data_IF_016846648567
#
_entry.id   IF_016846648567
#
_cell.length_a   1.000
_cell.length_b   1.000
_cell.length_c   1.000
_cell.angle_alpha   90.00
_cell.angle_beta   90.00
_cell.angle_gamma   90.00
#
_symmetry.space_group_name_H-M   'P 1'
#
loop_
_entity.id
_entity.type
_entity.pdbx_description
1 polymer ?
#
# COMPACT_ATOMS: atom_id res chain seq x y z
N UNK A 1 -10.03 19.55 28.70
CA UNK A 1 -9.46 19.00 27.73
C UNK A 1 -10.90 17.96 27.23
N UNK A 2 -11.77 18.20 26.74
CA UNK A 2 -13.17 16.67 26.55
C UNK A 2 -12.32 15.66 25.68
N UNK A 3 -12.40 14.69 26.64
CA UNK A 3 -12.14 13.13 26.10
C UNK A 3 -13.65 13.04 24.58
N UNK A 4 -13.04 12.74 23.74
CA UNK A 4 -13.98 12.36 22.62
C UNK A 4 -14.66 10.92 22.59
N UNK A 5 -16.31 11.24 22.79
CA UNK A 5 -16.69 10.31 23.34
C UNK A 5 -16.92 8.99 22.25
N UNK A 6 -16.74 7.82 22.15
CA UNK A 6 -16.80 6.55 21.31
C UNK A 6 -18.07 7.60 20.28
N UNK A 7 -17.98 6.88 18.47
CA UNK A 7 -18.65 6.88 18.04
C UNK A 7 -19.66 5.73 17.90
N UNK A 8 -20.87 5.93 17.87
CA UNK A 8 -21.64 4.12 17.74
C UNK A 8 -22.21 4.46 16.51
N UNK A 9 -21.77 3.08 15.48
CA UNK A 9 -22.21 2.37 14.46
C UNK A 9 -23.57 1.65 14.51
N UNK A 10 -24.46 1.63 12.96
CA UNK A 10 -25.86 1.12 13.10
C UNK A 10 -25.66 -0.78 13.81
N UNK A 11 -24.78 -1.31 13.81
CA UNK A 11 -24.60 -2.41 13.94
C UNK A 11 -24.30 -2.65 15.66
N UNK A 12 -24.38 -1.73 16.71
CA UNK A 12 -23.91 -1.29 17.93
C UNK A 12 -22.24 -1.62 18.35
N UNK A 13 -21.34 -1.44 17.63
CA UNK A 13 -20.38 -1.59 17.51
C UNK A 13 -19.84 0.18 17.93
N UNK A 14 -18.78 0.35 18.89
CA UNK A 14 -18.16 1.73 19.13
C UNK A 14 -17.02 2.15 18.45
N UNK A 15 -16.70 2.90 17.47
CA UNK A 15 -15.50 3.53 17.18
C UNK A 15 -14.46 4.63 17.78
N UNK A 16 -13.14 4.20 18.25
CA UNK A 16 -12.61 5.81 18.54
C UNK A 16 -13.10 7.35 17.75
N UNK A 17 -13.45 7.98 18.52
CA UNK A 17 -13.70 9.41 17.70
C UNK A 17 -12.20 9.94 17.51
N UNK A 18 -11.86 10.08 15.95
CA UNK A 18 -10.50 10.64 15.81
C UNK A 18 -10.66 12.39 15.73
N UNK A 19 -9.58 13.29 15.93
CA UNK A 19 -10.04 14.54 15.40
C UNK A 19 -8.95 14.88 14.41
N UNK A 20 -9.05 15.15 13.28
CA UNK A 20 -7.96 15.99 12.41
C UNK A 20 -7.15 16.71 12.50
N UNK A 21 -6.28 16.54 13.24
CA UNK A 21 -4.60 16.74 13.81
C UNK A 21 -4.22 18.12 12.91
N UNK A 22 -3.80 17.52 11.36
CA UNK A 22 -2.84 18.31 10.63
C UNK A 22 -3.50 18.01 9.38
N UNK A 23 -2.89 18.56 7.89
CA UNK A 23 -3.25 18.53 6.87
C UNK A 23 -1.72 19.10 5.96
N UNK A 24 -1.40 18.21 5.21
CA UNK A 24 0.36 18.91 4.43
C UNK A 24 0.02 18.57 2.79
N UNK A 25 -0.25 19.17 2.53
CA UNK A 25 0.40 18.89 0.84
C UNK A 25 1.76 17.70 0.48
N UNK A 26 2.05 16.80 0.42
CA UNK A 26 2.63 15.67 0.35
C UNK A 26 2.97 15.58 -1.32
N UNK A 27 4.35 15.67 -1.22
CA UNK A 27 4.66 15.36 -3.20
C UNK A 27 6.08 14.69 -2.76
N UNK A 28 6.80 13.11 -3.17
CA UNK A 28 7.43 12.38 -2.37
C UNK A 28 8.84 12.79 -3.13
N UNK A 29 9.62 12.87 -1.48
CA UNK A 29 10.92 13.69 -2.38
C UNK A 29 11.86 12.82 -3.28
N UNK A 30 12.68 13.49 -3.77
CA UNK A 30 14.01 13.05 -5.14
C UNK A 30 14.45 11.65 -5.05
N UNK A 31 14.38 11.81 -3.35
CA UNK A 31 15.62 10.32 -3.15
C UNK A 31 14.35 9.17 -2.92
N UNK A 32 13.09 9.42 -3.03
CA UNK A 32 12.25 8.32 -2.65
C UNK A 32 11.73 8.12 -3.54
N UNK A 33 11.59 8.88 -5.02
CA UNK A 33 11.39 8.99 -6.35
C UNK A 33 12.02 7.58 -7.21
N UNK A 34 13.35 7.66 -6.65
CA UNK A 34 14.54 6.81 -7.36
C UNK A 34 14.01 5.29 -6.66
N UNK A 35 13.89 4.95 -5.46
CA UNK A 35 13.61 3.90 -5.11
C UNK A 35 12.46 3.22 -5.45
N UNK A 36 11.15 4.36 -5.64
CA UNK A 36 9.97 4.21 -6.54
C UNK A 36 9.84 3.45 -7.61
N UNK A 37 11.02 3.86 -8.06
CA UNK A 37 11.11 3.75 -9.51
C UNK A 37 12.00 2.38 -9.48
N UNK A 38 12.60 2.13 -8.84
CA UNK A 38 13.19 0.65 -8.90
C UNK A 38 11.99 -0.10 -8.36
N UNK A 39 10.97 -0.02 -7.33
CA UNK A 39 10.42 -0.78 -7.26
C UNK A 39 9.09 -1.16 -8.17
N UNK A 40 8.45 0.19 -9.37
CA UNK A 40 7.85 -0.03 -10.61
C UNK A 40 8.79 -0.84 -11.43
N UNK A 41 10.36 -0.59 -11.81
CA UNK A 41 10.86 -1.62 -12.57
C UNK A 41 10.95 -3.38 -12.03
N UNK A 42 10.94 -3.24 -10.99
CA UNK A 42 10.89 -4.84 -10.68
C UNK A 42 9.67 -5.41 -11.18
N UNK A 43 8.24 -4.49 -10.49
CA UNK A 43 6.67 -5.05 -11.02
C UNK A 43 7.05 -5.46 -12.29
N UNK A 44 7.06 -4.34 -13.34
CA UNK A 44 7.15 -4.19 -14.70
C UNK A 44 7.87 -5.53 -15.24
N UNK A 45 9.12 -5.46 -15.31
CA UNK A 45 10.18 -6.77 -15.76
C UNK A 45 9.56 -8.15 -14.97
N UNK A 46 9.13 -8.42 -14.06
CA UNK A 46 8.58 -9.57 -13.72
C UNK A 46 6.99 -9.75 -14.24
N UNK A 47 6.21 -8.29 -14.89
CA UNK A 47 5.28 -8.84 -15.56
C UNK A 47 5.15 -9.43 -17.20
N UNK A 48 6.45 -8.89 -17.12
CA UNK A 48 6.64 -8.70 -19.07
C UNK A 48 7.64 -10.20 -18.89
N UNK A 49 7.98 -10.91 -18.28
CA UNK A 49 8.82 -11.84 -17.84
C UNK A 49 7.54 -12.99 -17.63
N UNK A 50 6.09 -13.12 -17.11
CA UNK A 50 5.33 -13.63 -16.80
C UNK A 50 5.51 -14.57 -15.71
N UNK A 51 5.83 -13.82 -14.80
CA UNK A 51 6.15 -13.88 -13.54
C UNK A 51 5.46 -13.36 -12.56
N UNK A 52 3.99 -13.38 -12.43
CA UNK A 52 3.45 -12.56 -11.54
C UNK A 52 2.58 -13.39 -10.74
N UNK A 53 3.19 -13.15 -9.44
CA UNK A 53 3.31 -13.81 -8.31
C UNK A 53 3.64 -12.96 -7.03
N UNK A 54 3.56 -12.72 -5.97
CA UNK A 54 4.04 -12.09 -4.41
C UNK A 54 5.13 -12.56 -4.33
N UNK A 55 5.94 -13.84 -4.79
CA UNK A 55 7.52 -14.49 -4.41
C UNK A 55 8.46 -13.31 -5.87
N UNK A 56 7.96 -12.58 -6.32
CA UNK A 56 8.60 -12.10 -7.49
C UNK A 56 9.11 -10.80 -7.49
N UNK A 57 7.82 -9.87 -6.64
CA UNK A 57 7.62 -8.78 -6.36
C UNK A 57 8.34 -8.08 -4.94
N UNK A 58 8.64 -7.32 -5.05
CA UNK A 58 9.04 -6.66 -3.46
C UNK A 58 7.57 -6.93 -2.42
N UNK A 59 8.29 -7.71 -1.38
CA UNK A 59 7.53 -7.88 -0.40
C UNK A 59 7.85 -6.83 1.36
N UNK A 60 6.68 -7.08 2.07
CA UNK A 60 6.94 -6.04 2.86
C UNK A 60 8.23 -5.89 4.01
N UNK A 61 8.75 -7.50 3.62
CA UNK A 61 10.19 -7.58 4.54
C UNK A 61 10.69 -7.48 3.65
N UNK A 62 11.47 -7.18 2.31
CA UNK A 62 12.75 -6.48 2.05
C UNK A 62 12.68 -5.26 2.26
N UNK A 63 11.56 -4.27 2.85
CA UNK A 63 11.79 -3.09 3.89
C UNK A 63 12.07 -2.08 2.82
N UNK A 64 11.52 -1.89 1.78
CA UNK A 64 12.86 -0.92 0.85
C UNK A 64 11.14 -0.15 0.66
N UNK A 65 10.78 0.68 1.67
CA UNK A 65 9.74 2.08 1.53
C UNK A 65 8.30 1.37 1.06
N UNK A 66 8.38 0.53 -0.03
CA UNK A 66 7.06 -0.04 -1.17
C UNK A 66 7.20 -1.49 -1.03
N UNK A 67 5.92 -2.28 -1.29
CA UNK A 67 5.78 -3.34 -1.07
C UNK A 67 4.29 -4.12 -2.04
N UNK A 68 4.31 -4.71 -2.67
CA UNK A 68 2.88 -5.53 -3.28
C UNK A 68 2.17 -6.05 -2.54
N UNK A 69 0.76 -6.02 -2.72
CA UNK A 69 -0.33 -7.12 -1.78
C UNK A 69 -1.34 -7.55 -2.89
N UNK A 70 -1.82 -9.18 -2.53
CA UNK A 70 -3.27 -8.93 -2.94
C UNK A 70 -3.78 -8.39 -2.68
N UNK A 71 -5.09 -7.63 -3.79
CA UNK A 71 -5.69 -7.15 -3.26
C UNK A 71 -7.23 -7.62 -3.96
N UNK A 72 -8.18 -8.51 -3.62
CA UNK A 72 -9.09 -9.42 -3.92
C UNK A 72 -10.13 -10.04 -2.38
N UNK A 73 -11.31 -10.02 -3.12
CA UNK A 73 -12.00 -10.08 -1.84
C UNK A 73 -11.93 -12.07 -1.70
N UNK A 74 -11.32 -12.85 -2.42
CA UNK A 74 -11.03 -13.54 -2.78
C UNK A 74 -9.82 -14.47 -3.61
N UNK A 75 -9.11 -15.66 -3.48
CA UNK A 75 -7.67 -15.81 -4.32
C UNK A 75 -7.86 -16.27 -5.74
N UNK A 76 -9.77 -16.41 -6.12
CA UNK A 76 -10.27 -16.80 -6.99
C UNK A 76 -10.60 -15.72 -7.73
N UNK A 77 -10.74 -14.45 -7.50
CA UNK A 77 -11.06 -13.46 -8.23
C UNK A 77 -9.77 -12.99 -8.79
N UNK A 78 -9.72 -13.24 -9.90
CA UNK A 78 -8.33 -13.08 -10.68
C UNK A 78 -8.89 -11.81 -11.66
N UNK A 79 -7.86 -11.66 -12.72
CA UNK A 79 -8.02 -10.77 -13.73
C UNK A 79 -7.01 -11.24 -14.97
N UNK A 80 -7.47 -11.19 -16.19
CA UNK A 80 -6.65 -11.70 -17.57
C UNK A 80 -5.00 -10.62 -17.31
N UNK A 81 -4.03 -11.47 -17.77
CA UNK A 81 -3.22 -10.88 -17.42
C UNK A 81 -2.27 -10.56 -19.05
N UNK A 82 -1.51 -9.57 -19.42
CA UNK A 82 -0.84 -9.32 -20.24
C UNK A 82 -0.11 -10.86 -21.35
N UNK A 83 0.16 -11.79 -20.91
CA UNK A 83 0.58 -12.96 -21.16
C UNK A 83 -0.13 -13.89 -21.42
N UNK A 84 -1.36 -13.62 -21.76
CA UNK A 84 -2.71 -14.53 -22.04
C UNK A 84 -3.31 -15.33 -21.07
N UNK A 85 -2.70 -15.18 -19.82
CA UNK A 85 -3.35 -15.96 -18.50
C UNK A 85 -4.55 -15.12 -17.63
N UNK A 86 -4.56 -16.00 -16.59
CA UNK A 86 -4.90 -14.88 -15.60
C UNK A 86 -3.96 -15.11 -14.09
N UNK A 87 -4.36 -14.08 -13.23
CA UNK A 87 -3.42 -13.33 -12.39
C UNK A 87 -4.31 -13.13 -11.10
N UNK A 88 -3.48 -13.33 -9.72
CA UNK A 88 -4.86 -12.68 -8.76
C UNK A 88 -3.93 -11.12 -9.01
N UNK A 89 -5.26 -10.58 -8.43
CA UNK A 89 -5.24 -8.62 -8.67
C UNK A 89 -4.44 -8.51 -7.57
N UNK A 90 -3.35 -7.36 -7.06
CA UNK A 90 -2.45 -6.99 -6.85
C UNK A 90 -2.64 -5.11 -6.60
N UNK A 91 -2.08 -4.64 -5.56
CA UNK A 91 -1.70 -3.01 -5.13
C UNK A 91 -0.42 -2.84 -4.93
N UNK A 92 -0.27 -1.79 -4.95
CA UNK A 92 1.20 -0.94 -4.43
C UNK A 92 0.72 -0.80 -3.48
N UNK A 93 1.80 -0.55 -2.23
CA UNK A 93 1.57 -0.03 -0.92
C UNK A 93 2.92 1.10 -0.42
N UNK A 94 2.91 1.71 0.67
CA UNK A 94 3.74 1.79 1.22
C UNK A 94 3.70 1.35 2.40
N UNK A 95 5.22 0.95 2.85
CA UNK A 95 5.69 0.74 4.27
C UNK A 95 4.98 1.43 5.07
N UNK A 96 3.75 0.96 6.42
CA UNK A 96 3.79 2.07 7.69
C UNK A 96 4.74 2.13 7.95
N UNK A 97 6.20 1.75 8.53
CA UNK A 97 7.29 2.73 8.76
C UNK A 97 7.76 3.85 7.75
N UNK A 98 7.56 3.62 6.62
CA UNK A 98 7.53 4.82 5.66
C UNK A 98 6.77 6.02 5.71
N UNK A 99 5.73 5.34 5.74
CA UNK A 99 4.77 6.61 5.87
C UNK A 99 4.73 6.91 7.72
N UNK A 100 5.15 6.33 8.42
CA UNK A 100 5.58 6.97 9.78
C UNK A 100 6.70 7.98 9.55
N UNK A 101 7.74 7.88 8.90
CA UNK A 101 9.11 8.61 8.53
C UNK A 101 8.55 10.11 7.47
N UNK A 102 7.78 10.32 6.93
CA UNK A 102 6.83 11.04 6.55
C UNK A 102 6.46 11.85 7.55
N UNK A 103 5.37 11.08 8.26
CA UNK A 103 4.80 12.30 9.32
C UNK A 103 4.88 12.68 10.40
N UNK A 104 6.37 12.02 11.03
CA UNK A 104 7.37 12.61 12.02
C UNK A 104 7.80 13.65 10.89
N UNK A 105 8.51 13.67 9.68
CA UNK A 105 10.10 14.49 9.56
C UNK A 105 9.28 15.43 8.63
N UNK A 106 8.21 14.94 8.11
CA UNK A 106 7.65 15.96 6.38
C UNK A 106 6.37 16.85 6.90
N UNK A 107 5.40 16.10 7.77
CA UNK A 107 4.37 16.85 8.04
C UNK A 107 4.16 17.62 9.41
#
# INVERSE_FOLDING_TARGET
MRLAAPYALPNGNTEPEYRLGKVALWTMPPHDLAIAREYWENIRENVLADRISPRYFWSISDNRKFHVRPKASKASDTTANPNGGRAQKYCYWFNAGYIREIVENEI
#
